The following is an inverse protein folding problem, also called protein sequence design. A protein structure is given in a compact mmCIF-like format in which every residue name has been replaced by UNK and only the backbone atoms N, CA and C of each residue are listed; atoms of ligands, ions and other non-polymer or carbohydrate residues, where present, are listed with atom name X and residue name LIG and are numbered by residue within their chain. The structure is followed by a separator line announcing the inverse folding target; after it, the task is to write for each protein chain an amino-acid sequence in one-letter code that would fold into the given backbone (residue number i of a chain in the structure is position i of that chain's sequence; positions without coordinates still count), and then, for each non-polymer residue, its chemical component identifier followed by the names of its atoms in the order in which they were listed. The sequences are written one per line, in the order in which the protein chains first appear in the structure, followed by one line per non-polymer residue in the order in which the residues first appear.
data_IF_535656001873
#
_entry.id   IF_535656001873
#
_cell.length_a   1.000
_cell.length_b   1.000
_cell.length_c   1.000
_cell.angle_alpha   90.00
_cell.angle_beta   90.00
_cell.angle_gamma   90.00
#
_symmetry.space_group_name_H-M   'P 1'
#
loop_
_entity.id
_entity.type
_entity.pdbx_description
1 polymer ?
#
# COMPACT_ATOMS: atom_id res chain seq x y z
N UNK A 1 -26.51 -10.15 15.97
CA UNK A 1 -26.54 -9.09 15.23
C UNK A 1 -25.02 -8.23 14.71
N UNK A 2 -24.48 -9.09 14.75
CA UNK A 2 -22.80 -8.18 14.09
C UNK A 2 -22.84 -7.57 12.62
N UNK A 3 -23.48 -6.37 12.70
CA UNK A 3 -23.12 -5.37 11.64
C UNK A 3 -21.89 -5.24 11.71
N UNK A 4 -20.62 -5.78 10.98
CA UNK A 4 -19.72 -5.77 10.15
C UNK A 4 -19.43 -4.61 9.16
N UNK A 5 -19.18 -3.52 9.61
CA UNK A 5 -19.58 -2.27 8.92
C UNK A 5 -19.09 -2.46 7.12
N UNK A 6 -20.71 -2.50 6.63
CA UNK A 6 -20.65 -2.65 5.10
C UNK A 6 -20.32 -0.87 4.25
N UNK A 7 -19.63 0.02 5.07
CA UNK A 7 -19.47 1.27 4.68
C UNK A 7 -17.96 1.77 4.24
N UNK A 8 -17.55 0.94 5.28
CA UNK A 8 -15.76 1.35 5.21
C UNK A 8 -14.88 0.59 3.43
N UNK A 9 -15.77 -0.04 3.11
CA UNK A 9 -14.90 -0.71 1.73
C UNK A 9 -14.99 0.60 0.32
N UNK A 10 -16.09 1.30 0.36
CA UNK A 10 -16.60 2.27 -0.84
C UNK A 10 -15.84 3.60 -0.79
N UNK A 11 -14.79 3.95 0.16
CA UNK A 11 -14.26 5.29 0.45
C UNK A 11 -12.77 5.14 -0.18
N UNK A 12 -12.14 4.10 -0.42
CA UNK A 12 -10.72 4.34 0.14
C UNK A 12 -9.78 5.10 -1.05
N UNK A 13 -10.51 4.86 -2.79
CA UNK A 13 -9.72 6.12 -3.39
C UNK A 13 -10.13 7.01 -3.53
N UNK A 14 -11.10 7.31 -3.23
CA UNK A 14 -11.18 9.16 -2.51
C UNK A 14 -10.87 9.53 -1.34
N UNK A 15 -10.36 8.75 -0.31
CA UNK A 15 -10.05 9.58 1.12
C UNK A 15 -8.16 9.35 0.78
N UNK A 16 -7.89 8.55 -0.24
CA UNK A 16 -6.07 8.67 -0.46
C UNK A 16 -5.87 8.72 -1.65
N UNK A 17 -6.29 10.40 -2.18
CA UNK A 17 -6.26 10.47 -3.93
C UNK A 17 -4.66 10.27 -4.14
N UNK A 18 -3.76 10.57 -3.52
CA UNK A 18 -1.92 10.89 -4.05
C UNK A 18 -1.72 9.49 -3.99
N UNK A 19 -2.18 8.34 -3.49
CA UNK A 19 -1.83 7.09 -3.38
C UNK A 19 -2.43 6.37 -4.67
N UNK A 20 -3.65 6.92 -4.87
CA UNK A 20 -4.71 6.09 -5.71
C UNK A 20 -3.60 6.29 -7.32
N UNK A 21 -3.93 8.12 -7.11
CA UNK A 21 -3.06 8.77 -8.24
C UNK A 21 -1.37 7.96 -8.90
N UNK A 22 -1.12 7.54 -7.58
CA UNK A 22 0.56 6.77 -7.54
C UNK A 22 0.53 5.81 -7.80
N UNK A 23 -0.07 4.21 -7.61
CA UNK A 23 0.14 3.50 -7.62
C UNK A 23 -1.33 3.12 -7.38
N UNK A 24 -2.17 3.59 -7.79
CA UNK A 24 -3.61 2.56 -7.48
C UNK A 24 -4.01 1.90 -8.87
N UNK A 25 -3.50 1.97 -10.13
CA UNK A 25 -3.58 1.59 -11.06
C UNK A 25 -3.05 -0.27 -11.35
N UNK A 26 -2.19 -0.28 -10.39
CA UNK A 26 -0.89 -1.26 -10.22
C UNK A 26 -2.07 -2.31 -9.34
N UNK A 27 -2.87 -2.12 -8.87
CA UNK A 27 -3.61 -2.90 -8.03
C UNK A 27 -4.77 -3.23 -7.95
N UNK A 28 -5.85 -4.12 -7.49
CA UNK A 28 -7.26 -4.44 -7.47
C UNK A 28 -8.40 -3.43 -6.12
N UNK A 29 -9.69 -3.45 -6.46
CA UNK A 29 -9.69 -2.49 -5.14
C UNK A 29 -9.89 -3.49 -3.90
N UNK A 30 -9.43 -4.34 -3.69
CA UNK A 30 -9.05 -5.21 -1.82
C UNK A 30 -7.45 -4.41 -2.08
N UNK A 31 -6.44 -5.11 -2.55
CA UNK A 31 -5.45 -4.56 -2.47
C UNK A 31 -4.78 -2.92 -2.00
N UNK A 32 -5.80 -2.12 -3.28
CA UNK A 32 -5.83 -1.01 -2.54
C UNK A 32 -6.37 -0.11 -1.34
N UNK A 33 -7.57 -0.78 -0.75
CA UNK A 33 -8.09 -0.71 0.31
C UNK A 33 -7.11 -1.43 1.50
N UNK A 34 -6.35 -2.52 1.59
CA UNK A 34 -5.70 -2.84 2.67
C UNK A 34 -3.50 -1.71 2.47
N UNK A 35 -3.61 -1.85 1.30
CA UNK A 35 -2.47 -1.41 1.04
C UNK A 35 -2.30 0.14 1.48
N UNK A 36 -3.35 0.88 1.35
CA UNK A 36 -3.75 2.76 1.23
C UNK A 36 -4.02 2.70 3.39
N UNK A 37 -4.86 2.02 3.59
CA UNK A 37 -4.62 2.24 5.30
C UNK A 37 -3.95 1.72 5.61
N UNK A 38 -3.04 0.54 5.31
CA UNK A 38 -1.91 0.37 5.90
C UNK A 38 -0.43 0.87 6.06
N UNK A 39 -0.60 1.48 4.78
CA UNK A 39 0.58 2.95 4.41
C UNK A 39 0.54 4.25 5.57
N UNK A 40 -0.78 4.42 5.44
CA UNK A 40 -1.53 5.72 5.43
C UNK A 40 -1.22 5.66 7.17
N UNK A 41 -1.36 4.80 7.78
CA UNK A 41 -1.48 4.65 9.09
C UNK A 41 -0.26 4.06 9.77
N UNK A 42 0.90 4.32 8.94
CA UNK A 42 2.38 3.79 9.34
C UNK A 42 3.27 5.15 9.21
N UNK A 43 2.70 5.78 8.10
CA UNK A 43 3.42 7.08 7.58
C UNK A 43 2.81 8.52 8.28
N UNK A 44 1.29 7.92 8.46
CA UNK A 44 0.59 9.18 9.52
C UNK A 44 -0.05 9.87 8.34
N UNK A 45 0.23 9.84 6.96
CA UNK A 45 -0.49 10.86 6.09
C UNK A 45 -0.39 9.77 4.57
N UNK A 46 -1.59 10.65 3.41
CA UNK A 46 -1.55 9.83 2.22
C UNK A 46 -0.14 10.48 1.68
N UNK A 47 -0.14 11.70 1.82
CA UNK A 47 1.19 12.58 1.03
C UNK A 47 2.53 11.50 1.93
N UNK A 48 2.58 11.36 2.88
CA UNK A 48 3.70 10.70 3.42
C UNK A 48 4.10 9.24 2.97
N UNK A 49 2.69 8.54 2.87
CA UNK A 49 2.43 7.11 2.79
C UNK A 49 3.10 7.13 0.88
N UNK A 50 2.77 8.02 -0.02
CA UNK A 50 3.06 8.23 -1.56
C UNK A 50 4.60 8.64 -1.51
N UNK A 51 5.14 9.01 -0.45
CA UNK A 51 6.64 9.49 -0.75
C UNK A 51 7.62 8.54 -0.06
N UNK A 52 7.13 7.73 0.79
CA UNK A 52 7.54 6.19 1.17
C UNK A 52 7.62 5.21 -0.53
N UNK A 53 6.41 5.26 -0.86
CA UNK A 53 6.36 4.50 -1.71
C UNK A 53 6.99 4.74 -2.64
N UNK A 54 7.39 6.08 -2.88
CA UNK A 54 8.16 6.37 -4.14
C UNK A 54 9.29 6.64 -3.96
N UNK A 55 10.37 7.06 -2.65
CA UNK A 55 11.96 7.28 -2.58
C UNK A 55 12.36 6.35 -1.41
N UNK A 56 11.72 5.81 -0.83
CA UNK A 56 12.09 4.50 0.11
C UNK A 56 12.96 3.28 -0.46
N UNK A 57 13.51 3.01 -0.51
CA UNK A 57 14.14 1.41 -1.31
C UNK A 57 14.09 0.61 -0.30
N UNK A 58 14.03 -0.63 -0.62
CA UNK A 58 13.30 -1.86 -0.11
C UNK A 58 14.65 -2.56 -0.13
N UNK A 59 15.42 -3.19 1.09
CA UNK A 59 16.79 -3.61 0.92
C UNK A 59 16.26 -5.02 0.44
N UNK A 60 15.04 -5.92 0.74
CA UNK A 60 14.59 -7.34 0.53
C UNK A 60 14.83 -7.56 -1.21
N UNK A 61 14.13 -6.48 -1.89
CA UNK A 61 14.60 -6.39 -3.02
C UNK A 61 15.41 -5.68 -4.33
N UNK A 62 16.62 -5.87 -3.05
CA UNK A 62 17.79 -5.07 -3.47
C UNK A 62 18.30 -3.62 -3.87
N UNK A 63 17.21 -3.25 -3.20
CA UNK A 63 17.16 -1.78 -2.91
C UNK A 63 16.35 -1.27 -3.58
N UNK A 64 15.48 -1.52 -4.22
CA UNK A 64 14.42 -0.94 -5.70
C UNK A 64 13.20 -0.47 -4.46
N UNK A 65 12.44 0.74 -5.16
CA UNK A 65 11.60 1.12 -4.40
C UNK A 65 10.27 0.32 -4.81
N UNK A 66 8.80 0.41 -3.65
CA UNK A 66 7.84 -0.21 -3.86
C UNK A 66 7.64 0.49 -5.41
N UNK A 67 7.42 1.56 -6.01
CA UNK A 67 7.21 2.06 -7.19
C UNK A 67 7.53 1.34 -8.44
N UNK A 68 9.01 0.97 -8.33
CA UNK A 68 9.88 0.34 -9.16
C UNK A 68 9.80 -1.06 -8.76
N UNK A 69 8.89 -1.59 -7.92
CA UNK A 69 8.87 -2.87 -8.27
C UNK A 69 7.13 -3.35 -9.30
N UNK A 70 6.50 -2.20 -8.90
CA UNK A 70 4.72 -1.91 -9.66
C UNK A 70 5.41 -1.99 -10.60
N UNK A 71 6.44 -0.92 -11.32
CA UNK A 71 6.51 -0.98 -13.14
C UNK A 71 7.12 -2.00 -13.48
N UNK A 72 8.24 -2.82 -12.69
CA UNK A 72 8.88 -4.00 -12.73
C UNK A 72 7.51 -5.06 -13.04
N UNK A 73 6.13 -4.97 -13.44
CA UNK A 73 5.01 -5.86 -12.98
C UNK A 73 5.29 -6.80 -12.06
N UNK A 74 5.91 -6.03 -11.20
CA UNK A 74 5.81 -7.35 -9.27
C UNK A 74 5.05 -6.33 -8.57
N UNK A 75 3.51 -5.93 -8.50
CA UNK A 75 2.74 -5.35 -7.47
C UNK A 75 2.70 -6.22 -6.20
N UNK A 76 2.01 -7.35 -6.89
CA UNK A 76 2.32 -8.75 -5.19
C UNK A 76 3.16 -8.86 -4.72
N UNK A 77 4.55 -8.79 -5.11
CA UNK A 77 5.84 -8.67 -4.10
C UNK A 77 5.65 -7.19 -3.23
N UNK A 78 5.39 -6.32 -3.52
CA UNK A 78 4.89 -5.34 -3.06
C UNK A 78 3.96 -5.41 -1.18
N UNK A 79 2.90 -5.79 -1.91
CA UNK A 79 1.62 -6.56 -0.64
C UNK A 79 2.06 -7.43 -0.03
N UNK A 80 2.86 -8.42 -0.68
CA UNK A 80 3.56 -9.56 0.43
C UNK A 80 4.40 -8.91 1.53
N UNK A 81 5.26 -8.27 0.94
CA UNK A 81 6.27 -7.59 1.56
C UNK A 81 5.50 -6.82 2.91
N UNK A 82 4.69 -5.67 2.42
CA UNK A 82 4.11 -5.32 3.56
C UNK A 82 3.17 -5.89 4.66
N UNK A 83 2.45 -6.78 3.97
CA UNK A 83 1.75 -8.31 4.74
C UNK A 83 2.84 -8.81 5.81
N UNK A 84 3.85 -8.91 5.21
CA UNK A 84 5.39 -9.56 6.30
C UNK A 84 5.80 -9.03 7.68
N UNK A 85 5.61 -7.17 6.67
CA UNK A 85 6.02 -6.22 7.99
C UNK A 85 4.88 -6.14 9.16
N UNK A 86 3.80 -6.35 8.86
CA UNK A 86 2.30 -6.47 9.92
C UNK A 86 2.35 -7.42 10.41
N UNK A 87 3.46 -8.97 9.94
CA UNK A 87 3.20 -9.90 11.07
C UNK A 87 4.41 -9.97 11.93
N UNK A 88 5.33 -9.14 11.99
CA UNK A 88 6.66 -8.56 12.91
C UNK A 88 7.48 -9.10 12.33
N UNK A 89 7.74 -10.01 10.92
CA UNK A 89 8.15 -10.19 10.07
C UNK A 89 9.51 -9.41 9.81
N UNK A 90 10.77 -8.78 10.40
CA UNK A 90 11.88 -8.65 9.97
C UNK A 90 12.45 -9.24 9.02
N UNK A 91 12.42 -8.97 7.56
CA UNK A 91 12.52 -9.40 6.96
C UNK A 91 14.55 -9.04 6.53
#
# INVERSE_FOLDING_TARGET
MEQTNKTELESNESNFPNMAQCCGKFFDENEKSYLFLTLVAWAGSDIKATAWFKSETISAFGGKTALELCKNNQPDAVIKYIRHIEQGGFA
#
